data_IF_468767762006
#
_entry.id   IF_468767762006
#
_cell.length_a   1.000
_cell.length_b   1.000
_cell.length_c   1.000
_cell.angle_alpha   90.00
_cell.angle_beta   90.00
_cell.angle_gamma   90.00
#
_symmetry.space_group_name_H-M   'P 1'
#
loop_
_entity.id
_entity.type
_entity.pdbx_description
1 polymer ?
#
# COMPACT_ATOMS: atom_id res chain seq x y z
N UNK A 1 3.09 -63.52 -29.62
CA UNK A 1 1.53 -63.06 -28.97
C UNK A 1 2.26 -61.97 -28.16
N UNK A 2 2.17 -60.90 -28.40
CA UNK A 2 2.08 -59.88 -27.11
C UNK A 2 1.05 -59.43 -26.40
N UNK A 3 0.71 -60.65 -25.03
CA UNK A 3 -0.33 -60.36 -24.36
C UNK A 3 -1.34 -58.93 -24.22
N UNK A 4 -2.34 -59.07 -24.33
CA UNK A 4 -3.28 -57.74 -24.56
C UNK A 4 -3.08 -57.16 -23.25
N UNK A 5 -3.24 -57.54 -21.82
CA UNK A 5 -2.74 -57.21 -20.66
C UNK A 5 -1.21 -56.20 -21.02
N UNK A 6 -0.36 -56.49 -21.61
CA UNK A 6 0.91 -55.90 -21.48
C UNK A 6 1.10 -54.28 -22.27
N UNK A 7 -0.44 -54.67 -23.35
CA UNK A 7 -0.83 -52.95 -24.05
C UNK A 7 -1.20 -51.92 -23.01
N UNK A 8 -2.33 -52.84 -22.08
CA UNK A 8 -3.15 -51.68 -21.49
C UNK A 8 -2.11 -51.29 -20.48
N UNK A 9 -0.86 -51.82 -20.13
CA UNK A 9 -0.10 -51.39 -18.74
C UNK A 9 1.22 -50.37 -19.27
N UNK A 10 1.24 -50.59 -20.45
CA UNK A 10 2.15 -49.66 -21.29
C UNK A 10 1.38 -48.14 -21.92
N UNK A 11 0.16 -48.35 -22.30
CA UNK A 11 -0.51 -47.23 -22.29
C UNK A 11 -1.07 -46.57 -20.96
N UNK A 12 -1.18 -47.09 -20.04
CA UNK A 12 -1.90 -46.62 -18.53
C UNK A 12 -0.11 -45.53 -18.03
N UNK A 13 0.81 -46.21 -18.39
CA UNK A 13 2.02 -46.02 -17.82
C UNK A 13 2.36 -44.42 -18.75
N UNK A 14 2.39 -44.62 -20.00
CA UNK A 14 2.55 -43.05 -21.00
C UNK A 14 1.49 -42.58 -20.61
N UNK A 15 0.21 -42.37 -20.32
CA UNK A 15 -1.03 -41.59 -20.20
C UNK A 15 -0.55 -40.85 -18.97
N UNK A 16 -0.11 -41.73 -17.51
CA UNK A 16 0.45 -40.97 -16.33
C UNK A 16 1.48 -40.15 -16.38
N UNK A 17 2.34 -40.23 -17.70
CA UNK A 17 3.76 -39.69 -17.32
C UNK A 17 2.85 -38.19 -18.24
N UNK A 18 1.73 -38.69 -19.23
CA UNK A 18 1.37 -37.19 -19.99
C UNK A 18 1.08 -36.33 -19.25
N UNK A 19 0.29 -37.31 -18.38
CA UNK A 19 -0.66 -36.19 -17.10
C UNK A 19 0.27 -35.42 -16.43
N UNK A 20 1.57 -36.13 -15.73
CA UNK A 20 2.46 -35.57 -14.76
C UNK A 20 3.34 -34.49 -15.33
N UNK A 21 3.70 -34.60 -16.54
CA UNK A 21 4.17 -33.40 -17.55
C UNK A 21 3.31 -32.40 -17.79
N UNK A 22 2.13 -32.48 -17.63
CA UNK A 22 0.94 -31.72 -17.87
C UNK A 22 1.18 -30.61 -16.83
N UNK A 23 0.69 -31.07 -15.45
CA UNK A 23 0.82 -30.81 -14.27
C UNK A 23 2.32 -30.12 -14.00
N UNK A 24 3.19 -30.63 -14.15
CA UNK A 24 4.51 -30.00 -14.45
C UNK A 24 4.60 -28.58 -15.27
N UNK A 25 4.37 -28.61 -15.92
CA UNK A 25 4.37 -27.88 -17.22
C UNK A 25 3.26 -26.56 -17.24
N UNK A 26 2.17 -26.60 -15.97
CA UNK A 26 1.53 -25.89 -15.77
C UNK A 26 2.78 -24.86 -14.81
N UNK A 27 3.70 -23.52 -15.92
CA UNK A 27 4.09 -22.61 -15.25
C UNK A 27 2.78 -21.84 -14.25
N UNK A 28 3.50 -21.49 -13.03
CA UNK A 28 2.30 -20.38 -12.15
C UNK A 28 2.87 -19.01 -13.23
N UNK A 29 2.06 -18.57 -13.58
CA UNK A 29 2.47 -17.16 -13.98
C UNK A 29 2.87 -16.68 -12.95
N UNK A 30 3.79 -15.95 -12.36
CA UNK A 30 3.84 -14.99 -11.36
C UNK A 30 3.09 -14.05 -11.70
N UNK A 31 1.30 -14.08 -11.25
CA UNK A 31 0.87 -12.58 -11.27
C UNK A 31 1.59 -11.65 -10.78
N UNK A 32 1.56 -10.91 -12.02
CA UNK A 32 2.42 -9.84 -11.65
C UNK A 32 1.53 -8.68 -11.05
N UNK A 33 2.17 -8.58 -9.48
CA UNK A 33 1.40 -7.86 -8.86
C UNK A 33 2.19 -6.41 -9.09
N UNK A 34 1.71 -5.21 -8.51
CA UNK A 34 2.61 -4.11 -8.66
C UNK A 34 3.50 -4.12 -8.04
N UNK A 35 4.85 -3.80 -8.90
CA UNK A 35 6.31 -3.84 -8.43
C UNK A 35 6.52 -3.21 -6.66
N UNK A 36 7.04 -3.61 -5.96
CA UNK A 36 7.33 -3.25 -4.60
C UNK A 36 7.90 -1.84 -4.26
N UNK A 37 7.30 -0.97 -4.13
CA UNK A 37 7.74 0.52 -3.63
C UNK A 37 9.48 0.65 -3.35
N UNK A 38 10.40 1.19 -3.78
CA UNK A 38 11.40 0.89 -3.99
C UNK A 38 11.75 1.67 -2.51
N UNK A 39 11.15 2.65 -2.12
CA UNK A 39 11.80 3.59 -0.95
C UNK A 39 10.92 3.51 0.39
N UNK A 40 11.30 4.07 1.76
CA UNK A 40 10.59 4.49 2.56
C UNK A 40 9.65 5.16 2.25
N UNK A 41 10.02 6.50 2.03
CA UNK A 41 8.73 7.79 1.59
C UNK A 41 7.66 6.76 0.94
N UNK A 42 8.28 6.13 -0.67
CA UNK A 42 7.17 6.10 -1.40
C UNK A 42 6.05 5.26 -0.73
N UNK A 43 6.79 4.27 0.25
CA UNK A 43 5.81 3.41 1.17
C UNK A 43 4.37 4.58 1.93
N UNK A 44 5.15 4.87 2.22
CA UNK A 44 4.89 5.84 3.35
C UNK A 44 3.54 6.60 2.77
N UNK A 45 3.65 7.29 1.47
CA UNK A 45 2.97 8.25 0.85
C UNK A 45 1.99 7.12 0.43
N UNK A 46 1.65 5.42 -0.36
CA UNK A 46 1.29 4.96 -0.48
C UNK A 46 0.18 4.55 0.41
N UNK A 47 0.37 3.97 1.69
CA UNK A 47 -0.06 3.60 2.77
C UNK A 47 -0.81 5.10 3.07
N UNK A 48 -0.29 6.30 3.55
CA UNK A 48 -1.49 7.43 3.83
C UNK A 48 -2.40 7.64 2.50
N UNK A 49 -1.86 7.50 1.34
CA UNK A 49 -3.13 7.42 0.00
C UNK A 49 -4.14 6.47 0.70
N UNK A 50 -4.15 4.93 0.84
CA UNK A 50 -4.98 3.92 0.86
C UNK A 50 -5.91 4.33 2.20
N UNK A 51 -4.84 4.87 3.14
CA UNK A 51 -5.50 5.05 4.62
C UNK A 51 -6.96 6.47 4.32
N UNK A 52 -6.41 7.43 4.26
CA UNK A 52 -7.17 9.11 3.73
C UNK A 52 -7.77 7.78 3.03
N UNK A 53 -7.71 7.69 1.23
CA UNK A 53 -9.36 7.00 0.71
C UNK A 53 -10.28 6.30 1.46
N UNK A 54 -9.92 5.16 1.99
CA UNK A 54 -10.49 4.55 2.63
C UNK A 54 -11.57 5.42 4.11
N UNK A 55 -10.87 6.45 4.55
CA UNK A 55 -11.33 6.71 5.93
C UNK A 55 -12.43 8.18 5.25
N UNK A 56 -12.04 8.48 3.83
CA UNK A 56 -12.98 9.29 2.97
C UNK A 56 -13.75 9.24 2.36
N UNK A 57 -13.86 7.68 1.73
CA UNK A 57 -14.59 7.44 0.21
C UNK A 57 -16.34 7.92 0.92
N UNK A 58 -16.57 8.06 1.70
CA UNK A 58 -18.26 8.01 1.83
C UNK A 58 -18.55 8.97 2.97
N UNK A 59 -17.54 9.94 2.80
CA UNK A 59 -17.30 11.05 3.60
C UNK A 59 -17.12 12.34 3.10
N UNK A 60 -18.03 13.31 2.47
CA UNK A 60 -17.53 14.52 1.25
C UNK A 60 -17.23 15.52 2.49
N UNK A 61 -18.05 15.52 3.76
CA UNK A 61 -17.74 16.48 4.55
C UNK A 61 -16.81 16.24 5.27
N UNK A 62 -15.66 15.32 5.11
CA UNK A 62 -14.37 14.76 5.99
C UNK A 62 -13.67 15.26 4.75
N UNK A 63 -13.44 14.75 3.31
CA UNK A 63 -13.13 15.20 2.29
C UNK A 63 -12.52 17.11 1.77
N UNK A 64 -14.11 17.69 2.12
CA UNK A 64 -13.85 19.54 2.44
C UNK A 64 -12.68 19.80 3.23
N UNK A 65 -13.27 18.64 4.86
CA UNK A 65 -12.69 19.97 5.43
C UNK A 65 -10.58 19.40 5.60
N UNK A 66 -10.42 17.81 5.41
CA UNK A 66 -9.67 17.76 4.80
C UNK A 66 -8.66 19.14 3.79
N UNK A 67 -8.99 18.86 2.81
CA UNK A 67 -8.72 19.71 1.65
C UNK A 67 -8.59 21.24 2.10
N UNK A 68 -9.40 21.54 2.89
CA UNK A 68 -9.22 23.07 3.30
C UNK A 68 -7.74 23.45 4.47
N UNK A 69 -7.35 22.20 5.27
CA UNK A 69 -6.53 21.82 6.16
C UNK A 69 -4.99 21.88 5.40
N UNK A 70 -4.76 21.60 4.47
CA UNK A 70 -3.86 20.71 3.61
C UNK A 70 -2.66 22.04 3.71
N UNK A 71 -3.26 23.87 3.51
CA UNK A 71 -2.36 24.34 3.22
C UNK A 71 -1.83 24.91 4.40
N UNK A 72 -2.43 24.60 5.57
CA UNK A 72 -1.68 24.27 7.15
C UNK A 72 -0.53 23.52 7.12
N UNK A 73 -1.51 22.11 6.75
CA UNK A 73 -0.59 20.76 7.12
C UNK A 73 0.85 21.08 6.92
N UNK A 74 1.17 21.83 5.23
CA UNK A 74 1.81 22.03 4.17
C UNK A 74 3.14 22.50 4.91
N UNK A 75 2.97 23.54 5.57
CA UNK A 75 3.88 24.14 7.23
C UNK A 75 4.56 23.72 8.08
N UNK A 76 4.07 22.59 8.72
CA UNK A 76 4.28 21.53 9.68
C UNK A 76 5.86 21.02 9.33
N UNK A 77 6.65 21.48 10.36
CA UNK A 77 7.91 21.00 10.17
C UNK A 77 8.27 19.31 10.88
N UNK A 78 7.70 19.19 11.55
CA UNK A 78 7.80 17.59 11.92
C UNK A 78 6.24 16.83 11.59
N UNK A 79 6.11 15.10 12.14
CA UNK A 79 5.21 14.43 11.85
C UNK A 79 4.34 14.60 13.01
N UNK A 80 5.12 15.16 14.21
CA UNK A 80 3.93 14.68 15.35
C UNK A 80 3.12 16.70 15.48
N UNK A 81 3.75 17.36 14.81
CA UNK A 81 3.06 18.49 14.39
C UNK A 81 1.90 18.22 13.92
N UNK A 82 2.19 18.01 12.74
CA UNK A 82 1.43 17.73 11.00
C UNK A 82 -0.02 16.73 12.56
N UNK A 83 0.29 15.69 12.87
CA UNK A 83 -1.29 14.85 13.67
C UNK A 83 -1.03 15.54 15.12
N UNK A 84 -0.73 16.51 15.64
CA UNK A 84 -1.22 17.55 16.11
C UNK A 84 -2.53 18.21 15.67
N UNK A 85 -1.89 18.98 14.71
CA UNK A 85 -3.06 19.84 13.70
C UNK A 85 -4.10 19.16 13.69
N UNK A 86 -3.75 17.69 13.08
CA UNK A 86 -4.93 16.49 12.70
C UNK A 86 -6.17 16.18 13.86
N UNK A 87 -5.14 16.13 15.23
CA UNK A 87 -5.79 15.94 16.49
C UNK A 87 -7.14 17.02 17.21
N UNK A 88 -6.50 18.32 16.79
CA UNK A 88 -7.23 19.17 17.05
C UNK A 88 -8.44 19.22 16.01
N UNK A 89 -9.01 18.51 15.30
CA UNK A 89 -10.03 18.92 14.49
C UNK A 89 -10.55 17.40 14.79
N UNK A 90 -11.93 17.43 15.64
CA UNK A 90 -12.39 15.85 15.90
C UNK A 90 -12.70 15.47 14.89
N UNK A 91 -13.57 15.89 13.89
CA UNK A 91 -13.39 14.77 12.56
C UNK A 91 -12.16 14.24 11.57
N UNK A 92 -11.45 14.24 11.91
CA UNK A 92 -9.96 14.02 11.28
C UNK A 92 -8.87 13.37 12.50
N UNK A 93 -9.28 13.48 13.74
CA UNK A 93 -8.62 12.91 14.94
C UNK A 93 -7.95 11.45 14.24
N UNK A 94 -9.26 10.13 13.92
CA UNK A 94 -9.22 9.12 13.66
C UNK A 94 -7.27 9.11 12.49
N UNK A 95 -7.61 9.78 11.90
CA UNK A 95 -7.04 9.96 10.36
C UNK A 95 -5.22 9.99 11.15
N UNK A 96 -5.24 11.23 11.90
CA UNK A 96 -4.42 11.24 12.69
C UNK A 96 -3.15 10.17 13.26
N UNK A 97 -4.43 9.26 14.29
CA UNK A 97 -4.01 8.09 14.79
C UNK A 97 -3.80 7.16 13.46
N UNK A 98 -4.32 6.88 12.61
CA UNK A 98 -3.73 5.61 11.55
C UNK A 98 -2.75 5.92 11.01
N UNK A 99 -2.33 7.43 10.81
CA UNK A 99 -1.15 7.73 9.45
C UNK A 99 -0.13 7.68 11.00
N UNK A 100 0.00 7.83 12.00
CA UNK A 100 0.91 8.23 12.92
C UNK A 100 1.56 6.26 13.09
N UNK A 101 0.44 5.50 13.21
CA UNK A 101 0.55 4.23 12.79
C UNK A 101 0.54 3.40 11.56
N UNK A 102 0.58 4.01 10.77
CA UNK A 102 1.18 3.22 9.35
C UNK A 102 2.47 3.66 9.24
N UNK A 103 3.33 4.69 9.69
CA UNK A 103 4.48 5.22 10.03
C UNK A 103 4.96 4.56 10.64
N UNK A 104 4.75 4.13 11.92
CA UNK A 104 5.47 3.74 12.69
C UNK A 104 5.81 2.51 12.80
N UNK A 105 4.82 1.56 12.03
CA UNK A 105 5.06 0.13 11.97
C UNK A 105 6.09 0.30 10.51
N UNK A 106 5.88 0.57 9.17
CA UNK A 106 7.09 1.34 8.56
C UNK A 106 8.28 1.09 9.11
N UNK A 107 8.35 2.07 9.95
CA UNK A 107 9.75 2.33 10.49
C UNK A 107 10.34 1.72 11.21
N UNK A 108 9.51 0.25 12.01
CA UNK A 108 9.80 -0.95 12.38
C UNK A 108 10.43 -2.14 11.54
N UNK A 109 10.13 -1.64 10.30
CA UNK A 109 10.63 -3.02 9.57
C UNK A 109 12.09 -2.72 8.99
N UNK A 110 13.04 -3.96 8.90
CA UNK A 110 14.38 -4.07 9.31
C UNK A 110 14.81 -3.35 8.00
N UNK A 111 14.21 -3.46 6.57
CA UNK A 111 14.87 -2.55 5.63
C UNK A 111 15.18 -0.91 5.89
N UNK A 112 14.19 -0.21 7.08
CA UNK A 112 13.82 1.18 6.59
C UNK A 112 15.39 1.43 8.22
N UNK A 113 15.95 0.44 8.38
CA UNK A 113 16.71 1.04 9.61
C UNK A 113 17.35 2.45 9.79
N UNK A 114 17.39 3.21 8.61
CA UNK A 114 18.44 4.06 8.27
C UNK A 114 17.06 5.32 8.72
N UNK A 115 16.23 5.13 8.44
CA UNK A 115 15.26 5.98 8.29
C UNK A 115 14.79 6.00 10.27
N UNK A 116 14.69 5.05 10.76
CA UNK A 116 14.38 4.50 12.07
C UNK A 116 15.82 5.45 13.19
N UNK A 117 16.78 5.28 12.57
CA UNK A 117 17.97 5.83 13.51
C UNK A 117 17.89 7.27 13.49
N UNK A 118 17.77 7.82 12.05
CA UNK A 118 17.48 9.52 11.63
C UNK A 118 16.47 9.92 12.35
N UNK A 119 14.97 9.28 12.47
CA UNK A 119 13.47 9.61 12.08
C UNK A 119 13.84 11.11 12.68
N UNK A 120 14.43 11.59 13.96
CA UNK A 120 14.06 12.54 14.63
C UNK A 120 14.83 13.69 13.97
N UNK A 121 15.79 13.20 12.78
CA UNK A 121 16.52 14.70 12.53
C UNK A 121 15.44 15.81 11.19
N UNK A 122 15.88 16.67 11.43
CA UNK A 122 15.26 17.52 10.64
C UNK A 122 14.84 17.40 8.57
N UNK A 123 15.84 16.26 8.60
CA UNK A 123 16.04 16.04 7.33
C UNK A 123 14.93 15.03 6.86
N UNK A 124 14.48 14.07 8.05
CA UNK A 124 13.90 12.83 7.47
C UNK A 124 12.69 13.49 8.29
N UNK A 125 12.20 13.86 9.10
CA UNK A 125 10.96 15.05 9.58
C UNK A 125 10.51 15.25 7.87
N UNK A 126 11.00 16.25 7.64
CA UNK A 126 10.62 17.19 6.60
C UNK A 126 10.23 15.82 4.80
N UNK A 127 10.89 14.74 5.09
CA UNK A 127 10.45 14.37 3.90
C UNK A 127 9.31 12.83 4.80
N UNK A 128 9.11 12.66 5.39
CA UNK A 128 7.84 12.48 6.33
C UNK A 128 6.90 12.81 6.29
N UNK A 129 7.18 14.17 6.41
CA UNK A 129 5.93 15.52 6.33
C UNK A 129 5.49 15.40 4.94
N UNK A 130 6.26 15.55 4.37
CA UNK A 130 6.03 15.61 2.64
C UNK A 130 5.54 14.40 2.60
N UNK A 131 5.36 13.10 2.58
CA UNK A 131 5.59 11.74 2.28
C UNK A 131 3.92 11.93 2.33
N UNK A 132 3.91 11.98 3.69
CA UNK A 132 2.58 12.01 4.30
C UNK A 132 1.30 13.11 3.35
N UNK A 133 1.79 14.43 3.16
CA UNK A 133 1.14 15.32 2.72
C UNK A 133 0.26 14.88 0.95
N UNK A 134 1.68 14.33 0.11
CA UNK A 134 1.69 13.90 -1.08
C UNK A 134 0.45 12.74 -1.02
N UNK A 135 0.74 11.89 -0.15
CA UNK A 135 -0.19 10.50 -0.17
C UNK A 135 -1.74 11.46 0.50
N UNK A 136 -2.15 12.51 1.23
CA UNK A 136 -3.43 12.95 0.93
C UNK A 136 -3.76 13.34 0.13
N UNK A 137 -2.70 14.58 -0.75
CA UNK A 137 -3.24 15.38 -1.67
C UNK A 137 -3.68 13.89 -2.74
N UNK A 138 -2.96 12.86 -2.86
CA UNK A 138 -3.28 12.04 -4.20
C UNK A 138 -4.20 11.10 -3.54
N UNK A 139 -4.86 11.38 -2.50
CA UNK A 139 -6.06 10.79 -2.12
C UNK A 139 -7.29 11.16 -2.40
N UNK A 140 -6.76 12.50 -1.56
CA UNK A 140 -8.23 13.17 -2.59
C UNK A 140 -8.62 13.50 -3.98
N UNK A 141 -7.19 13.82 -4.89
CA UNK A 141 -7.34 13.83 -6.09
C UNK A 141 -8.42 12.50 -6.35
N UNK A 142 -8.13 11.21 -6.11
CA UNK A 142 -8.50 10.24 -6.60
C UNK A 142 -10.25 9.73 -6.31
N UNK A 143 -10.14 10.25 -5.27
CA UNK A 143 -11.80 10.25 -4.79
C UNK A 143 -12.92 11.64 -5.62
N UNK A 144 -11.85 12.58 -6.24
CA UNK A 144 -12.92 13.21 -6.70
C UNK A 144 -12.78 12.92 -8.07
N UNK A 145 -11.53 12.21 -9.08
CA UNK A 145 -12.02 11.81 -10.15
C UNK A 145 -12.71 10.01 -10.33
N UNK A 146 -12.96 10.01 -9.07
CA UNK A 146 -13.92 8.38 -9.18
C UNK A 146 -15.38 8.81 -9.06
N UNK A 147 -15.54 10.19 -9.15
CA UNK A 147 -17.40 10.89 -9.10
C UNK A 147 -17.84 10.72 -10.48
N UNK A 148 -16.36 10.83 -11.52
CA UNK A 148 -17.15 11.54 -12.78
C UNK A 148 -17.35 10.28 -13.56
N UNK A 149 -16.64 8.76 -13.17
CA UNK A 149 -16.96 7.56 -14.44
C UNK A 149 -17.93 6.34 -14.11
N UNK A 150 -19.05 6.93 -13.44
CA UNK A 150 -20.44 6.17 -14.22
C UNK A 150 -21.79 7.04 -14.19
#
# INVERSE_FOLDING_TARGET
>A
MISRKRLSSIFRIVFLLSILLILTACEHSPEIGPEPLAGFFERVTALVTTTVRGQLRDNPPKQQLLTAQLSSLEKTATMNQLTEELKGIDSLKDLAYLIEMDIMFELQKPENQRERIGFNSPEIQRQVVSAIIAGMKKALAQLKGGKDGK
#
